data_IF_836524569545
#
_entry.id   IF_836524569545
#
_cell.length_a   1.000
_cell.length_b   1.000
_cell.length_c   1.000
_cell.angle_alpha   90.00
_cell.angle_beta   90.00
_cell.angle_gamma   90.00
#
_symmetry.space_group_name_H-M   'P 1'
#
loop_
_entity.id
_entity.type
_entity.pdbx_description
1 polymer ?
#
# COMPACT_ATOMS: atom_id res chain seq x y z
N UNK A 1 6.29 13.07 2.33
CA UNK A 1 6.37 11.51 1.64
C UNK A 1 7.83 11.02 1.25
N UNK A 2 9.45 11.56 0.65
CA UNK A 2 9.87 10.59 1.07
C UNK A 2 10.94 10.48 2.21
N UNK A 3 10.61 10.87 3.41
CA UNK A 3 11.00 9.99 4.74
C UNK A 3 10.22 9.00 5.19
N UNK A 4 8.95 8.59 4.90
CA UNK A 4 8.08 7.20 4.43
C UNK A 4 8.72 6.96 3.68
N UNK A 5 9.01 7.44 2.83
CA UNK A 5 9.87 6.03 1.62
C UNK A 5 10.72 5.42 1.90
N UNK A 6 11.24 6.71 2.60
CA UNK A 6 12.93 5.62 3.24
C UNK A 6 12.85 4.87 4.52
N UNK A 7 11.71 5.37 5.43
CA UNK A 7 10.92 4.09 6.31
C UNK A 7 10.73 2.83 6.19
N UNK A 8 9.73 2.64 4.84
CA UNK A 8 9.50 1.39 4.49
C UNK A 8 10.82 1.07 3.62
N UNK A 9 11.24 1.39 3.03
CA UNK A 9 12.74 0.61 2.08
C UNK A 9 13.41 0.23 2.96
N UNK A 10 13.14 0.24 4.71
CA UNK A 10 14.38 -0.82 5.72
C UNK A 10 13.37 -1.89 6.29
N UNK A 11 12.19 -2.09 5.22
CA UNK A 11 11.29 -3.07 5.74
C UNK A 11 12.30 -4.03 4.96
N UNK A 12 12.65 -5.09 5.55
CA UNK A 12 13.10 -6.38 4.61
C UNK A 12 12.28 -6.78 3.30
N UNK A 13 12.99 -6.91 2.43
CA UNK A 13 12.47 -7.41 1.22
C UNK A 13 11.42 -6.12 0.47
N UNK A 14 11.76 -4.87 1.07
CA UNK A 14 11.02 -3.98 0.39
C UNK A 14 12.01 -3.20 -0.94
N UNK A 15 11.05 -3.21 -1.95
CA UNK A 15 12.07 -2.31 -3.06
C UNK A 15 11.45 -0.80 -3.67
N UNK A 16 11.85 0.04 -4.10
CA UNK A 16 11.22 0.71 -4.90
C UNK A 16 10.53 0.23 -6.26
N UNK A 17 9.82 0.19 -6.70
CA UNK A 17 9.04 -0.39 -7.97
C UNK A 17 9.73 0.96 -9.40
N UNK A 18 9.19 2.32 -8.74
CA UNK A 18 8.91 3.39 -9.74
C UNK A 18 9.15 4.55 -8.60
N UNK A 19 9.47 5.82 -9.31
CA UNK A 19 9.28 7.19 -8.52
C UNK A 19 10.61 7.35 -7.43
N UNK A 20 9.96 7.77 -6.82
CA UNK A 20 10.95 8.12 -5.06
C UNK A 20 11.55 9.79 -5.24
N UNK A 21 11.45 10.54 -6.35
CA UNK A 21 11.72 11.60 -6.83
C UNK A 21 11.31 12.86 -6.71
N UNK A 22 11.32 13.85 -6.39
CA UNK A 22 10.66 15.21 -6.32
C UNK A 22 11.02 15.56 -7.98
N UNK A 23 9.39 15.97 -8.42
CA UNK A 23 9.32 17.11 -9.58
C UNK A 23 10.29 17.73 -9.89
N UNK A 24 10.75 17.94 -11.28
CA UNK A 24 11.81 18.63 -11.82
C UNK A 24 11.28 19.81 -12.46
N UNK A 25 11.70 21.02 -12.80
CA UNK A 25 10.99 22.20 -13.23
C UNK A 25 9.29 22.80 -13.33
N UNK A 26 9.37 23.10 -11.92
CA UNK A 26 7.92 23.71 -11.82
C UNK A 26 8.24 24.55 -10.77
N UNK A 27 7.16 25.45 -11.06
CA UNK A 27 6.67 26.64 -10.08
C UNK A 27 5.76 26.30 -8.79
N UNK A 28 5.79 25.14 -8.24
CA UNK A 28 4.80 24.43 -7.29
C UNK A 28 5.86 25.02 -5.47
N UNK A 29 4.96 26.17 -4.85
CA UNK A 29 5.50 26.23 -4.02
C UNK A 29 6.00 25.11 -2.61
N UNK A 30 7.25 25.31 -2.20
CA UNK A 30 7.64 24.46 -1.18
C UNK A 30 6.77 23.72 -0.06
N UNK A 31 6.06 24.93 -0.18
CA UNK A 31 4.90 24.05 1.20
C UNK A 31 4.07 23.03 0.82
N UNK A 32 3.88 22.86 -0.73
CA UNK A 32 2.85 21.85 -1.52
C UNK A 32 4.30 20.56 -2.01
N UNK A 33 3.73 19.22 -1.38
CA UNK A 33 4.75 18.28 -1.80
C UNK A 33 4.81 18.04 -3.52
N UNK A 34 5.63 18.26 -4.27
CA UNK A 34 5.67 17.87 -5.65
C UNK A 34 6.41 17.24 -5.89
N UNK A 35 6.02 15.43 -5.96
CA UNK A 35 6.68 14.01 -6.48
C UNK A 35 6.24 13.61 -7.39
N UNK A 36 7.07 12.68 -8.24
CA UNK A 36 6.53 12.00 -8.75
C UNK A 36 5.43 10.94 -8.14
N UNK A 37 4.63 9.88 -9.36
CA UNK A 37 3.89 8.95 -8.57
C UNK A 37 5.12 7.94 -8.45
N UNK A 38 4.75 7.56 -7.22
CA UNK A 38 5.37 6.48 -6.72
C UNK A 38 5.11 5.38 -6.11
N UNK A 39 5.86 4.19 -6.24
CA UNK A 39 5.00 3.03 -5.73
C UNK A 39 6.36 2.13 -5.01
N UNK A 40 5.64 1.43 -3.97
CA UNK A 40 7.05 0.68 -2.88
C UNK A 40 6.13 -0.45 -2.91
N UNK A 41 7.27 -1.67 -2.94
CA UNK A 41 6.78 -2.87 -2.80
C UNK A 41 7.04 -3.16 -1.13
N UNK A 42 6.57 -3.96 -0.54
CA UNK A 42 6.75 -4.59 0.77
C UNK A 42 5.80 -6.11 0.55
N UNK A 43 6.81 -6.90 1.12
CA UNK A 43 6.19 -8.50 0.90
C UNK A 43 5.01 -8.48 2.45
N UNK A 44 3.92 -9.19 1.55
CA UNK A 44 2.61 -9.05 3.10
C UNK A 44 3.01 -9.84 4.24
N UNK A 45 4.21 -10.35 4.47
CA UNK A 45 4.28 -11.49 6.05
C UNK A 45 4.95 -9.96 6.78
N UNK A 46 5.96 -9.34 5.89
CA UNK A 46 6.35 -8.11 6.50
C UNK A 46 5.26 -6.95 6.85
N UNK A 47 4.37 -6.76 5.76
CA UNK A 47 3.32 -6.13 6.79
C UNK A 47 2.78 -6.19 7.49
N UNK A 48 2.44 -7.60 8.07
CA UNK A 48 1.21 -7.84 8.88
C UNK A 48 2.22 -7.58 10.33
N UNK A 49 3.50 -7.64 10.40
CA UNK A 49 4.22 -7.77 11.53
C UNK A 49 3.80 -6.85 12.24
N UNK A 50 3.59 -6.66 13.80
CA UNK A 50 3.77 -5.66 14.64
C UNK A 50 5.00 -4.25 14.25
N UNK A 51 4.55 -3.14 14.52
CA UNK A 51 5.61 -2.00 14.32
C UNK A 51 5.76 -1.80 12.75
N UNK A 52 5.55 -2.65 12.04
CA UNK A 52 5.36 -2.57 10.23
C UNK A 52 4.05 -1.71 9.90
N UNK A 53 2.90 -2.68 10.30
CA UNK A 53 1.55 -2.62 9.88
C UNK A 53 1.12 -0.86 9.99
N UNK A 54 1.41 -0.15 10.94
CA UNK A 54 0.98 1.24 11.01
C UNK A 54 1.55 2.04 10.18
N UNK A 55 3.35 1.59 10.04
CA UNK A 55 3.66 2.71 9.24
C UNK A 55 3.54 2.07 7.53
N UNK A 56 3.23 0.72 7.21
CA UNK A 56 2.70 0.75 6.21
C UNK A 56 1.31 1.08 5.47
N UNK A 57 0.33 0.85 6.45
CA UNK A 57 -0.88 1.64 6.32
C UNK A 57 -1.43 3.00 6.16
N UNK A 58 -0.14 3.79 6.93
CA UNK A 58 -0.44 5.02 6.97
C UNK A 58 -0.84 5.71 6.14
N UNK A 59 -1.71 6.20 5.88
CA UNK A 59 -2.63 7.29 5.28
C UNK A 59 -1.70 8.09 4.54
N UNK A 60 -1.73 8.20 3.29
CA UNK A 60 -0.35 9.33 2.22
C UNK A 60 -1.47 10.19 1.71
N UNK A 61 -1.60 11.41 1.47
CA UNK A 61 -2.08 12.28 0.55
C UNK A 61 -1.34 12.39 -0.09
N UNK A 62 -1.38 12.02 -1.24
CA UNK A 62 -0.87 12.57 -2.12
C UNK A 62 0.20 11.15 -3.32
N UNK A 63 0.42 11.23 -4.57
CA UNK A 63 0.66 10.00 -5.32
C UNK A 63 1.79 9.12 -5.16
N UNK A 64 1.46 8.74 -3.83
CA UNK A 64 1.76 7.69 -3.24
C UNK A 64 0.87 6.20 -3.17
N UNK A 65 1.40 5.04 -3.29
CA UNK A 65 0.76 3.54 -3.06
C UNK A 65 1.99 2.48 -3.01
N UNK A 66 1.91 1.35 -1.81
CA UNK A 66 1.89 0.47 -1.52
C UNK A 66 1.38 -0.73 -2.70
N UNK A 67 2.74 -1.26 -3.00
CA UNK A 67 2.21 -3.08 -3.49
C UNK A 67 2.83 -4.11 -2.53
N UNK A 68 1.98 -4.99 -3.03
CA UNK A 68 2.18 -6.58 -2.23
C UNK A 68 1.95 -7.26 -2.99
N UNK A 69 2.41 -8.46 -3.11
CA UNK A 69 1.99 -9.80 -3.95
C UNK A 69 1.92 -11.33 -2.43
N UNK A 70 0.41 -11.61 -3.02
CA UNK A 70 0.14 -12.85 -2.21
C UNK A 70 0.18 -14.15 -3.10
N UNK A 71 0.50 -15.39 -2.76
CA UNK A 71 0.16 -16.61 -3.23
C UNK A 71 -1.32 -17.04 -3.06
N UNK A 72 -1.81 -18.00 -3.92
CA UNK A 72 -3.46 -18.35 -3.77
C UNK A 72 -3.87 -19.19 -2.52
N UNK A 73 -2.79 -19.36 -1.33
CA UNK A 73 -3.25 -19.54 -0.13
C UNK A 73 -3.01 -18.97 1.29
N UNK A 74 -2.07 -17.21 0.41
CA UNK A 74 -2.54 -16.66 1.69
C UNK A 74 -3.36 -15.94 1.29
N UNK A 75 -4.71 -15.98 0.72
CA UNK A 75 -5.53 -14.83 0.48
C UNK A 75 -6.13 -14.40 2.66
N UNK A 76 -6.36 -15.42 3.39
CA UNK A 76 -6.62 -15.19 4.32
C UNK A 76 -5.81 -14.02 4.97
N UNK A 77 -4.64 -13.73 4.50
CA UNK A 77 -3.40 -12.83 4.99
C UNK A 77 -4.09 -11.77 4.64
N UNK A 78 -4.29 -11.50 3.33
CA UNK A 78 -5.08 -10.27 2.72
C UNK A 78 -6.29 -9.49 3.40
N UNK A 79 -6.83 -10.32 3.86
CA UNK A 79 -8.11 -10.10 4.39
C UNK A 79 -7.74 -10.02 5.46
N UNK A 80 -6.91 -10.98 6.66
CA UNK A 80 -6.33 -10.24 7.95
C UNK A 80 -6.10 -8.53 7.69
N UNK A 81 -5.10 -8.79 6.58
CA UNK A 81 -4.48 -7.21 6.70
C UNK A 81 -5.93 -6.10 6.03
N UNK A 82 -6.59 -6.18 5.61
CA UNK A 82 -7.87 -5.62 5.17
C UNK A 82 -9.01 -5.09 6.68
N UNK A 83 -9.38 -6.27 7.00
CA UNK A 83 -9.69 -5.88 8.56
C UNK A 83 -8.94 -5.36 9.52
N UNK A 84 -7.72 -5.19 9.80
CA UNK A 84 -7.02 -4.13 10.69
C UNK A 84 -6.69 -3.16 10.35
N UNK A 85 -7.65 -2.79 9.43
CA UNK A 85 -7.42 -1.16 8.97
C UNK A 85 -8.50 -0.61 9.57
N UNK A 86 -8.32 0.90 10.07
CA UNK A 86 -9.01 1.48 10.75
C UNK A 86 -9.95 3.00 9.99
N UNK A 87 -10.50 2.54 8.29
CA UNK A 87 -10.89 3.59 7.48
C UNK A 87 -11.42 2.25 6.25
N UNK A 88 -12.55 2.05 6.23
CA UNK A 88 -13.34 0.79 5.38
C UNK A 88 -14.11 1.71 4.04
N UNK A 89 -13.35 2.81 3.67
CA UNK A 89 -14.42 3.23 2.40
C UNK A 89 -14.44 3.10 1.47
N UNK A 90 -13.27 2.68 0.91
CA UNK A 90 -13.38 2.23 -0.82
C UNK A 90 -12.70 1.02 -1.04
N UNK A 91 -12.93 -0.04 -1.77
CA UNK A 91 -12.01 -1.42 -1.89
C UNK A 91 -12.38 -1.22 -3.75
N UNK A 92 -11.75 -2.13 -4.37
CA UNK A 92 -11.64 -2.63 -5.05
C UNK A 92 -10.76 -4.32 -5.58
N UNK A 93 -12.01 -4.75 -5.91
CA UNK A 93 -11.64 -6.16 -6.09
C UNK A 93 -11.98 -6.70 -7.81
N UNK A 94 -10.12 -6.97 -8.37
CA UNK A 94 -10.10 -7.19 -10.07
C UNK A 94 -9.77 -8.97 -10.18
N UNK A 95 -11.03 -9.14 -10.45
CA UNK A 95 -11.54 -10.66 -11.12
C UNK A 95 -13.13 -10.94 -11.53
N UNK A 96 -13.01 -11.62 -12.51
CA UNK A 96 -13.53 -12.23 -12.83
C UNK A 96 -14.22 -13.57 -12.72
N UNK A 97 -13.95 -14.20 -11.56
CA UNK A 97 -14.50 -15.53 -10.95
C UNK A 97 -16.05 -14.79 -10.05
N UNK A 98 -17.14 -15.48 -9.76
CA UNK A 98 -17.94 -15.20 -8.89
C UNK A 98 -17.85 -15.79 -7.65
N UNK A 99 -17.36 -16.55 -7.40
CA UNK A 99 -17.40 -17.12 -6.23
C UNK A 99 -16.32 -16.51 -5.10
N UNK A 100 -14.97 -15.79 -5.94
CA UNK A 100 -14.17 -15.27 -5.50
C UNK A 100 -14.73 -14.04 -5.20
N UNK A 101 -15.43 -13.41 -5.94
CA UNK A 101 -15.91 -11.75 -5.51
C UNK A 101 -17.00 -11.88 -4.32
N UNK A 102 -17.66 -12.80 -4.37
CA UNK A 102 -18.79 -13.19 -3.75
C UNK A 102 -17.99 -13.25 -1.94
N UNK A 103 -16.74 -14.33 -1.79
CA UNK A 103 -16.38 -14.62 -0.66
C UNK A 103 -15.62 -13.50 -0.35
N UNK A 104 -14.81 -12.51 -0.93
CA UNK A 104 -13.98 -11.18 -0.86
C UNK A 104 -15.54 -10.22 -0.30
N UNK A 105 -16.54 -10.17 -0.63
CA UNK A 105 -17.98 -8.96 -0.35
C UNK A 105 -18.40 -9.66 1.14
N UNK A 106 -18.21 -10.67 1.59
CA UNK A 106 -18.79 -11.33 2.98
C UNK A 106 -17.58 -10.83 3.57
N UNK A 107 -16.29 -10.89 3.63
CA UNK A 107 -15.14 -11.34 4.59
C UNK A 107 -14.85 -9.31 4.97
N UNK A 108 -15.65 -8.10 4.04
CA UNK A 108 -15.29 -6.93 4.40
C UNK A 108 -16.22 -5.93 4.95
N UNK A 109 -17.21 -6.89 5.60
CA UNK A 109 -18.29 -6.23 5.96
C UNK A 109 -18.01 -5.93 7.74
#
# INVERSE_FOLDING_TARGET
MLEHMNKLLKVPGSKLLFGGEELKNHSIPSIYGALKPTAVFVPLEEILKDGNYELVTREIFGPFQIVTEYKQDQLPLVLNALERMHAHLTAAVVSNDPLFLQLQLISCQ
#
